data_IF_111070941707
#
_entry.id   IF_111070941707
#
_cell.length_a   1.000
_cell.length_b   1.000
_cell.length_c   1.000
_cell.angle_alpha   90.00
_cell.angle_beta   90.00
_cell.angle_gamma   90.00
#
_symmetry.space_group_name_H-M   'P 1'
#
loop_
_entity.id
_entity.type
_entity.pdbx_description
1 polymer ?
#
# COMPACT_ATOMS: atom_id res chain seq x y z
N UNK A 1 29.56 2.77 20.02
CA UNK A 1 28.88 2.24 18.63
C UNK A 1 27.89 2.87 19.30
N UNK A 2 26.98 3.69 19.06
CA UNK A 2 25.63 4.21 19.12
C UNK A 2 24.42 3.69 18.56
N UNK A 3 23.51 2.80 19.54
CA UNK A 3 22.46 2.45 18.89
C UNK A 3 21.23 3.12 18.16
N UNK A 4 21.23 3.13 16.80
CA UNK A 4 20.47 3.98 16.17
C UNK A 4 18.52 3.66 16.42
N UNK A 5 18.11 4.58 17.38
CA UNK A 5 16.56 4.22 17.93
C UNK A 5 15.96 4.35 16.87
N UNK A 6 15.16 3.09 16.95
CA UNK A 6 14.28 2.33 15.40
C UNK A 6 13.40 3.41 15.81
N UNK A 7 12.64 3.99 15.24
CA UNK A 7 11.52 4.71 15.40
C UNK A 7 10.44 3.99 15.78
N UNK A 8 9.64 3.48 16.83
CA UNK A 8 8.70 2.58 17.25
C UNK A 8 7.37 2.90 16.44
N UNK A 9 7.04 2.49 15.42
CA UNK A 9 5.93 2.33 14.81
C UNK A 9 4.68 1.76 15.61
N UNK A 10 3.51 2.38 16.11
CA UNK A 10 2.23 1.41 17.10
C UNK A 10 1.75 1.02 15.64
N UNK A 11 1.25 -0.28 16.07
CA UNK A 11 0.45 -1.11 14.84
C UNK A 11 -0.94 -0.46 15.68
N UNK A 12 -1.84 -0.18 14.67
CA UNK A 12 -3.44 0.50 14.97
C UNK A 12 -4.28 -0.42 14.63
N UNK A 13 -3.91 -1.70 13.54
CA UNK A 13 -4.72 -3.11 13.47
C UNK A 13 -3.94 -4.08 13.37
N UNK A 14 -4.04 -5.38 13.46
CA UNK A 14 -3.87 -6.54 12.84
C UNK A 14 -3.34 -6.42 11.83
N UNK A 15 -2.18 -7.09 11.00
CA UNK A 15 -2.11 -7.09 9.99
C UNK A 15 -3.30 -8.14 9.00
N UNK A 16 -3.37 -7.77 8.06
CA UNK A 16 -4.09 -8.52 6.73
C UNK A 16 -3.24 -9.00 5.55
N UNK A 17 -3.25 -10.42 5.88
CA UNK A 17 -2.70 -11.40 5.33
C UNK A 17 -2.33 -11.44 3.67
N UNK A 18 -2.29 -11.83 2.54
CA UNK A 18 -2.32 -12.88 1.21
C UNK A 18 -1.43 -13.37 0.70
N UNK A 19 -1.15 -14.28 0.26
CA UNK A 19 -0.27 -15.13 -0.22
C UNK A 19 -0.86 -14.74 -2.23
N UNK A 20 0.01 -14.77 -2.72
CA UNK A 20 0.04 -14.70 -4.19
C UNK A 20 1.50 -15.64 -4.99
N UNK A 21 1.45 -16.61 -5.56
CA UNK A 21 2.73 -17.32 -5.78
C UNK A 21 3.58 -17.64 -4.85
N UNK A 22 5.24 -17.46 -5.24
CA UNK A 22 6.15 -17.77 -4.21
C UNK A 22 6.12 -16.51 -2.47
N UNK A 23 5.17 -16.19 -2.70
CA UNK A 23 5.12 -14.36 -2.14
C UNK A 23 4.33 -14.29 -0.88
N UNK A 24 4.25 -13.86 0.58
CA UNK A 24 3.69 -13.38 1.32
C UNK A 24 3.36 -12.02 1.32
N UNK A 25 2.29 -11.10 0.98
CA UNK A 25 2.15 -9.95 0.93
C UNK A 25 1.49 -9.81 2.37
N UNK A 26 1.69 -8.23 3.19
CA UNK A 26 0.85 -7.90 4.39
C UNK A 26 0.45 -6.40 4.45
N UNK A 27 -0.89 -5.86 5.01
CA UNK A 27 -0.78 -4.42 5.29
C UNK A 27 -1.32 -4.69 5.80
N UNK A 28 -1.05 -3.30 7.09
CA UNK A 28 -1.70 -2.70 8.06
C UNK A 28 -1.34 -0.89 8.35
N UNK A 29 -2.04 -0.87 8.89
CA UNK A 29 -2.11 0.74 9.63
C UNK A 29 -1.16 1.09 10.98
N UNK A 30 -0.61 1.77 10.65
CA UNK A 30 0.47 2.07 11.75
C UNK A 30 0.31 3.78 12.01
N UNK A 31 0.24 4.21 13.47
CA UNK A 31 0.71 4.98 13.43
C UNK A 31 2.35 5.78 13.99
N UNK A 32 2.62 6.75 12.95
CA UNK A 32 3.93 7.51 13.49
C UNK A 32 3.55 8.78 14.52
N UNK A 33 4.46 9.33 14.78
CA UNK A 33 4.82 10.89 15.55
C UNK A 33 3.46 12.02 15.01
N UNK A 34 3.53 12.38 13.28
CA UNK A 34 2.93 12.87 12.44
C UNK A 34 1.20 12.49 12.04
N UNK A 35 1.36 11.35 12.06
CA UNK A 35 0.40 10.95 10.87
C UNK A 35 0.36 9.40 11.23
N UNK A 36 -0.59 8.61 10.45
CA UNK A 36 -1.02 7.30 10.08
C UNK A 36 -0.53 7.22 9.14
N UNK A 37 -0.27 5.91 9.12
CA UNK A 37 0.65 5.36 7.34
C UNK A 37 -0.36 3.69 7.19
N UNK A 38 -0.51 3.58 6.23
CA UNK A 38 -0.38 2.37 5.62
C UNK A 38 0.95 1.48 5.34
N UNK A 39 1.02 0.41 5.61
CA UNK A 39 2.11 -0.29 5.82
C UNK A 39 2.37 -1.47 4.88
N UNK A 40 2.65 -1.73 3.43
CA UNK A 40 2.26 -2.71 2.85
C UNK A 40 3.92 -3.24 2.76
N UNK A 41 4.14 -4.55 2.61
CA UNK A 41 5.33 -5.37 2.58
C UNK A 41 5.07 -6.33 1.89
N UNK A 42 6.35 -7.07 0.98
CA UNK A 42 6.27 -8.58 0.97
C UNK A 42 7.47 -9.28 1.49
N UNK A 43 7.11 -11.13 1.64
CA UNK A 43 8.20 -11.47 1.95
C UNK A 43 8.07 -13.11 0.80
N UNK A 44 9.12 -13.41 0.55
CA UNK A 44 9.32 -14.22 -0.10
C UNK A 44 9.12 -16.11 0.67
N UNK A 45 8.23 -16.26 0.86
CA UNK A 45 7.50 -17.80 1.53
C UNK A 45 9.05 -18.72 1.16
N UNK A 46 9.56 -18.39 0.35
CA UNK A 46 11.22 -19.67 0.15
C UNK A 46 12.57 -19.55 0.83
N UNK A 47 12.83 -19.84 2.10
CA UNK A 47 13.44 -19.60 2.91
C UNK A 47 14.84 -19.44 2.64
N UNK A 48 15.35 -19.98 1.52
CA UNK A 48 16.80 -19.20 1.19
C UNK A 48 16.50 -18.01 0.41
N UNK A 49 15.29 -17.41 0.82
CA UNK A 49 15.85 -15.72 0.11
C UNK A 49 14.52 -15.01 1.19
N UNK A 50 15.84 -14.65 2.12
CA UNK A 50 15.22 -13.49 3.06
C UNK A 50 14.93 -11.97 2.76
N UNK A 51 14.52 -11.71 1.71
CA UNK A 51 13.57 -10.48 0.83
C UNK A 51 12.91 -10.17 1.30
N UNK A 52 12.61 -9.23 2.59
CA UNK A 52 11.59 -8.18 2.49
C UNK A 52 11.66 -6.79 1.95
N UNK A 53 10.77 -6.99 1.43
CA UNK A 53 10.16 -5.11 0.89
C UNK A 53 9.08 -4.47 1.65
N UNK A 54 8.86 -3.56 2.12
CA UNK A 54 8.17 -2.55 2.48
C UNK A 54 8.04 -1.07 2.29
N UNK A 55 6.99 -0.62 1.74
CA UNK A 55 6.73 0.92 1.50
C UNK A 55 5.55 1.37 2.11
N UNK A 56 5.75 2.63 2.80
CA UNK A 56 5.32 3.28 3.95
C UNK A 56 4.24 4.21 3.17
N UNK A 57 3.30 4.40 3.12
CA UNK A 57 2.53 5.70 2.16
C UNK A 57 1.31 6.18 3.25
N UNK A 58 1.01 7.22 3.15
CA UNK A 58 -0.15 8.10 3.80
C UNK A 58 -1.18 7.58 3.33
N UNK A 59 -2.24 7.96 4.18
CA UNK A 59 -3.24 7.35 4.02
C UNK A 59 -3.80 7.97 2.53
N UNK A 60 -3.71 9.22 2.82
CA UNK A 60 -4.44 9.84 1.18
C UNK A 60 -3.76 9.11 -0.15
N UNK A 61 -2.54 8.69 0.15
CA UNK A 61 -1.88 8.32 -1.03
C UNK A 61 -2.32 7.05 -1.31
N UNK A 62 -2.59 6.08 -0.36
CA UNK A 62 -3.50 4.86 0.11
C UNK A 62 -4.86 5.00 -0.59
N UNK A 63 -5.44 5.70 -0.49
CA UNK A 63 -6.97 6.08 -1.47
C UNK A 63 -6.72 6.29 -2.27
N UNK A 64 -5.66 7.36 -2.97
CA UNK A 64 -5.34 7.46 -4.86
C UNK A 64 -5.42 5.69 -5.20
N UNK A 65 -4.09 5.68 -4.71
CA UNK A 65 -3.97 3.57 -4.95
C UNK A 65 -5.20 2.95 -5.12
N UNK A 66 -6.10 3.31 -4.31
CA UNK A 66 -7.25 2.56 -4.44
C UNK A 66 -7.94 2.75 -5.14
N UNK A 67 -8.46 4.02 -5.67
CA UNK A 67 -8.95 4.68 -6.70
C UNK A 67 -8.18 3.99 -8.32
N UNK A 68 -6.91 4.09 -8.40
CA UNK A 68 -6.26 3.59 -9.74
C UNK A 68 -5.92 2.31 -9.78
N UNK A 69 -6.14 1.50 -8.71
CA UNK A 69 -6.49 -0.41 -8.75
C UNK A 69 -7.50 -0.80 -9.69
N UNK A 70 -8.68 0.53 -9.45
CA UNK A 70 -10.38 -0.05 -10.24
C UNK A 70 -9.84 0.34 -11.60
N UNK A 71 -8.89 1.30 -12.14
CA UNK A 71 -8.63 1.59 -13.07
C UNK A 71 -7.90 0.51 -13.57
N UNK A 72 -6.49 0.13 -13.11
CA UNK A 72 -5.66 -0.61 -13.42
C UNK A 72 -6.43 -2.42 -13.73
N UNK A 73 -7.33 -2.24 -12.73
CA UNK A 73 -8.29 -4.02 -13.25
C UNK A 73 -9.16 -3.47 -14.50
N UNK A 74 -9.81 -2.52 -14.94
CA UNK A 74 -10.61 -2.32 -15.91
C UNK A 74 -9.47 -2.48 -17.48
N UNK A 75 -8.24 -1.98 -17.06
CA UNK A 75 -7.29 -2.10 -18.11
C UNK A 75 -6.74 -3.49 -18.64
N UNK A 76 -6.42 -4.47 -17.26
CA UNK A 76 -6.31 -5.65 -17.28
C UNK A 76 -7.26 -6.80 -18.32
N UNK A 77 -8.67 -6.41 -17.82
CA UNK A 77 -9.91 -6.51 -18.17
C UNK A 77 -9.76 -6.52 -20.02
N UNK A 78 -9.67 -5.23 -20.15
CA UNK A 78 -9.99 -5.33 -22.01
C UNK A 78 -8.20 -5.56 -22.49
N UNK A 79 -7.86 -6.12 -21.93
CA UNK A 79 -6.43 -6.89 -22.77
C UNK A 79 -6.30 -8.26 -21.99
N UNK A 80 -7.35 -8.61 -21.55
CA UNK A 80 -8.02 -10.43 -21.88
C UNK A 80 -7.72 -10.73 -23.19
N UNK A 81 -6.76 -11.90 -23.17
CA UNK A 81 -6.78 -12.34 -24.81
C UNK A 81 -5.84 -11.82 -25.54
N UNK A 82 -5.21 -10.75 -25.57
CA UNK A 82 -4.30 -10.53 -26.26
C UNK A 82 -2.87 -10.69 -25.71
N UNK A 83 -2.04 -11.22 -27.36
CA UNK A 83 -0.94 -11.81 -27.57
C UNK A 83 0.02 -11.58 -27.10
N UNK A 84 0.86 -11.72 -26.06
CA UNK A 84 2.19 -11.45 -25.18
C UNK A 84 3.22 -10.60 -26.08
N UNK A 85 2.84 -10.44 -27.59
CA UNK A 85 3.94 -9.73 -28.12
C UNK A 85 4.73 -8.49 -27.50
N UNK A 86 5.57 -8.67 -26.98
CA UNK A 86 6.29 -7.43 -26.21
C UNK A 86 5.91 -6.56 -25.60
N UNK A 87 7.10 -5.97 -24.53
CA UNK A 87 6.72 -5.00 -23.53
C UNK A 87 6.19 -4.15 -23.54
N UNK A 88 4.76 -4.16 -23.33
CA UNK A 88 4.39 -3.09 -23.30
C UNK A 88 3.71 -2.49 -21.98
N UNK A 89 3.94 -0.91 -22.05
CA UNK A 89 3.60 -0.48 -20.64
C UNK A 89 1.93 -0.38 -20.98
N UNK A 90 1.16 -0.43 -20.43
CA UNK A 90 -0.41 -0.52 -20.25
C UNK A 90 -0.54 0.67 -19.70
N UNK A 91 -0.20 1.08 -18.22
CA UNK A 91 -0.93 2.05 -17.43
C UNK A 91 0.40 2.65 -16.68
N UNK A 92 0.92 3.25 -17.00
CA UNK A 92 1.53 4.67 -16.03
C UNK A 92 0.90 6.18 -15.19
N UNK A 93 0.89 5.94 -14.04
CA UNK A 93 0.38 6.79 -12.85
C UNK A 93 1.91 7.31 -11.93
N UNK A 94 2.01 8.90 -11.89
CA UNK A 94 2.74 8.95 -10.80
C UNK A 94 2.26 10.05 -9.49
N UNK A 95 2.25 9.58 -8.50
CA UNK A 95 1.94 10.61 -7.50
C UNK A 95 3.17 10.82 -6.55
N UNK A 96 2.31 12.08 -6.18
CA UNK A 96 3.64 12.77 -4.69
C UNK A 96 3.63 13.01 -3.55
N UNK A 97 3.93 12.15 -2.41
CA UNK A 97 3.61 11.96 -0.86
C UNK A 97 4.15 13.09 -0.41
N UNK A 98 3.37 14.50 -0.44
CA UNK A 98 4.33 15.96 -0.05
C UNK A 98 4.73 15.39 1.82
N UNK A 99 3.78 15.00 2.69
CA UNK A 99 4.24 14.56 3.96
C UNK A 99 5.66 13.95 4.06
N UNK A 100 6.39 13.03 3.38
CA UNK A 100 6.94 12.41 3.30
C UNK A 100 8.09 12.37 2.30
N UNK A 101 7.97 13.25 1.52
CA UNK A 101 8.93 13.77 -0.07
C UNK A 101 9.22 12.36 -0.60
N UNK A 102 8.22 11.41 -0.83
CA UNK A 102 8.55 10.62 -1.11
C UNK A 102 7.48 10.15 -2.78
N UNK A 103 7.69 9.90 -3.79
CA UNK A 103 7.05 9.88 -5.14
C UNK A 103 7.08 8.31 -5.69
N UNK A 104 5.91 8.09 -5.78
CA UNK A 104 5.24 6.75 -6.05
C UNK A 104 4.72 6.73 -7.61
N UNK A 105 5.60 5.72 -8.38
CA UNK A 105 4.88 5.30 -9.98
C UNK A 105 4.49 4.13 -9.68
N UNK A 106 3.18 3.66 -10.28
CA UNK A 106 2.37 2.40 -10.75
C UNK A 106 2.70 1.99 -12.09
N UNK A 107 2.85 1.48 -12.24
CA UNK A 107 2.69 0.49 -13.47
C UNK A 107 2.59 -0.65 -13.94
N UNK A 108 1.70 -0.56 -14.81
CA UNK A 108 0.93 -2.32 -15.52
C UNK A 108 1.68 -2.61 -16.52
N UNK A 109 2.46 -3.82 -16.63
CA UNK A 109 3.22 -3.68 -17.63
C UNK A 109 3.27 -5.19 -17.96
N UNK A 110 3.16 -5.92 -19.27
CA UNK A 110 3.50 -6.90 -19.52
C UNK A 110 4.77 -7.49 -19.52
N UNK A 111 4.87 -8.57 -18.98
CA UNK A 111 6.64 -8.47 -18.44
C UNK A 111 7.14 -9.96 -19.70
N UNK A 112 8.03 -9.47 -20.18
CA UNK A 112 9.25 -10.25 -21.15
C UNK A 112 9.94 -11.23 -20.71
N UNK A 113 10.44 -11.62 -19.34
CA UNK A 113 11.12 -12.34 -18.35
C UNK A 113 9.77 -13.07 -18.03
N UNK A 114 10.22 -14.41 -17.43
CA UNK A 114 9.36 -15.18 -16.27
C UNK A 114 9.40 -14.89 -15.24
N UNK A 115 7.92 -14.09 -14.26
CA UNK A 115 8.13 -13.75 -13.31
C UNK A 115 7.49 -14.93 -12.67
N UNK A 116 7.89 -15.16 -10.89
CA UNK A 116 6.99 -15.67 -10.39
C UNK A 116 6.34 -17.25 -11.21
N UNK A 117 7.07 -17.60 -11.96
CA UNK A 117 6.78 -18.96 -12.60
C UNK A 117 5.82 -18.81 -14.22
N UNK A 118 6.05 -17.59 -14.88
CA UNK A 118 5.29 -17.40 -16.22
C UNK A 118 5.92 -15.85 -16.71
N UNK A 119 6.23 -16.73 -18.31
CA UNK A 119 6.57 -15.95 -19.02
C UNK A 119 5.55 -15.15 -19.82
N UNK A 120 5.24 -13.22 -19.89
CA UNK A 120 4.48 -12.47 -20.74
C UNK A 120 2.96 -12.12 -19.48
N UNK A 121 3.33 -12.49 -18.34
CA UNK A 121 2.18 -11.96 -17.26
C UNK A 121 2.58 -10.34 -16.87
N UNK A 122 0.89 -10.40 -17.08
CA UNK A 122 0.90 -8.90 -16.36
C UNK A 122 1.26 -8.84 -15.29
N UNK A 123 2.06 -7.45 -14.87
CA UNK A 123 2.27 -7.24 -13.19
C UNK A 123 2.19 -5.75 -13.39
N UNK A 124 1.06 -5.50 -11.97
CA UNK A 124 1.53 -4.39 -11.69
C UNK A 124 3.05 -4.37 -10.08
N UNK A 125 3.47 -2.90 -11.00
CA UNK A 125 4.90 -2.60 -10.52
C UNK A 125 4.11 -0.83 -9.40
N UNK A 126 4.84 -1.40 -8.49
CA UNK A 126 4.52 -0.08 -7.39
C UNK A 126 5.97 0.02 -6.75
N UNK A 127 6.14 1.48 -7.67
CA UNK A 127 7.45 1.99 -6.84
C UNK A 127 7.79 3.28 -6.19
N UNK A 128 8.25 2.98 -4.94
CA UNK A 128 8.80 4.41 -4.19
C UNK A 128 10.00 4.57 -4.24
N UNK A 129 10.39 6.06 -4.63
CA UNK A 129 11.38 7.01 -4.73
C UNK A 129 11.60 8.25 -3.63
N UNK A 130 12.44 8.15 -3.11
CA UNK A 130 12.86 9.51 -2.33
C UNK A 130 13.23 10.50 -3.19
N UNK A 131 12.51 11.37 -3.15
CA UNK A 131 13.59 12.79 -3.79
C UNK A 131 14.24 13.29 -3.16
N UNK A 132 14.95 13.02 -2.05
CA UNK A 132 16.00 13.43 -1.37
C UNK A 132 17.27 12.25 -1.80
N UNK A 133 16.79 11.27 -1.85
CA UNK A 133 17.60 10.29 -2.57
C UNK A 133 17.19 9.20 -3.76
N UNK A 134 17.27 9.68 -4.60
CA UNK A 134 17.18 8.73 -6.12
C UNK A 134 17.65 7.87 -6.25
N UNK A 135 18.82 7.10 -5.71
CA UNK A 135 19.09 5.94 -5.41
C UNK A 135 18.79 5.00 -4.89
N UNK A 136 17.88 5.45 -3.70
CA UNK A 136 16.81 4.31 -2.75
C UNK A 136 15.25 4.62 -4.02
N UNK A 137 15.30 3.07 -4.36
CA UNK A 137 14.22 2.84 -5.18
C UNK A 137 13.51 1.35 -4.34
N UNK A 138 12.15 1.29 -3.90
CA UNK A 138 11.92 0.02 -3.43
C UNK A 138 10.41 -0.65 -4.70
N UNK A 139 10.93 -1.08 -4.77
CA UNK A 139 9.88 -1.80 -6.15
C UNK A 139 9.17 -3.46 -5.38
N UNK A 140 7.96 -3.13 -5.79
CA UNK A 140 6.95 -4.04 -5.62
C UNK A 140 5.98 -4.32 -6.73
N UNK A 141 5.80 -5.75 -6.61
CA UNK A 141 5.84 -6.53 -7.96
C UNK A 141 4.06 -7.06 -7.32
N UNK A 142 3.28 -7.20 -7.91
CA UNK A 142 2.01 -7.34 -7.83
C UNK A 142 1.39 -8.01 -9.05
N UNK A 143 1.22 -9.61 -9.60
CA UNK A 143 0.74 -10.04 -10.62
C UNK A 143 -0.79 -9.59 -10.55
N UNK A 144 -1.36 -9.93 -12.28
CA UNK A 144 -2.29 -9.31 -12.42
C UNK A 144 -3.80 -9.69 -11.71
N UNK A 145 -3.74 -11.14 -11.63
CA UNK A 145 -4.91 -11.98 -10.75
C UNK A 145 -4.48 -11.92 -8.86
N UNK A 146 -3.59 -11.11 -8.41
CA UNK A 146 -3.05 -10.74 -6.98
C UNK A 146 -3.74 -9.56 -6.87
N UNK A 147 -3.79 -8.67 -7.99
CA UNK A 147 -4.44 -6.94 -7.80
C UNK A 147 -5.61 -6.81 -7.29
N UNK A 148 -7.01 -7.66 -7.32
CA UNK A 148 -8.36 -7.59 -7.47
C UNK A 148 -7.96 -8.09 -5.44
N UNK A 149 -7.04 -9.12 -5.47
CA UNK A 149 -7.20 -9.18 -4.10
C UNK A 149 -6.44 -8.03 -3.24
N UNK A 150 -5.50 -7.80 -3.46
CA UNK A 150 -4.63 -6.46 -2.80
C UNK A 150 -5.78 -5.43 -2.57
N UNK A 151 -6.59 -5.43 -3.87
CA UNK A 151 -7.26 -3.90 -3.91
C UNK A 151 -8.19 -3.88 -2.37
N UNK A 152 -8.79 -5.29 -2.26
CA UNK A 152 -9.88 -5.50 -1.09
C UNK A 152 -9.08 -5.37 -0.09
N UNK A 153 -8.25 -6.30 -0.32
CA UNK A 153 -7.32 -5.78 1.50
C UNK A 153 -7.30 -4.01 1.69
N UNK A 154 -6.26 -3.88 0.86
CA UNK A 154 -6.62 -2.50 1.02
C UNK A 154 -7.32 -1.11 1.29
N UNK A 155 -8.86 -1.95 0.59
CA UNK A 155 -10.32 -0.88 0.75
C UNK A 155 -10.57 -1.56 2.44
N UNK A 156 -10.31 -2.95 2.95
CA UNK A 156 -10.37 -3.17 4.37
C UNK A 156 -9.60 -2.29 5.19
N UNK A 157 -8.50 -2.03 5.01
CA UNK A 157 -7.43 -1.25 5.70
C UNK A 157 -7.89 -0.07 5.96
N UNK A 158 -8.42 0.99 4.39
CA UNK A 158 -8.66 2.32 4.46
C UNK A 158 -10.12 2.30 4.91
N UNK A 159 -11.06 1.49 5.31
CA UNK A 159 -11.92 0.93 6.32
C UNK A 159 -11.63 1.30 7.51
N UNK A 160 -11.22 0.52 8.25
CA UNK A 160 -10.76 0.62 9.81
C UNK A 160 -10.32 2.03 9.82
N UNK A 161 -9.49 2.65 8.91
CA UNK A 161 -8.83 4.09 9.51
C UNK A 161 -10.23 5.31 9.67
N UNK A 162 -11.29 5.00 8.56
CA UNK A 162 -12.48 5.64 8.55
C UNK A 162 -13.44 5.10 9.57
N UNK A 163 -13.27 4.16 10.14
CA UNK A 163 -14.08 3.85 11.15
C UNK A 163 -13.11 4.36 12.46
N UNK A 164 -12.57 4.46 12.90
CA UNK A 164 -11.09 4.97 13.73
C UNK A 164 -11.69 6.50 14.13
N UNK A 165 -11.60 7.54 13.02
CA UNK A 165 -11.63 9.02 12.55
C UNK A 165 -13.69 9.03 12.99
N UNK A 166 -14.31 8.44 12.63
CA UNK A 166 -15.28 8.48 13.13
C UNK A 166 -15.74 8.34 15.03
N UNK A 167 -14.97 7.14 15.39
CA UNK A 167 -14.93 7.08 16.96
C UNK A 167 -14.16 8.09 17.71
N UNK A 168 -12.99 8.28 16.92
CA UNK A 168 -12.22 9.91 17.73
C UNK A 168 -13.05 11.13 17.43
N UNK A 169 -13.78 11.37 16.55
CA UNK A 169 -15.10 12.68 16.57
C UNK A 169 -15.74 12.77 17.27
N UNK A 170 -16.61 11.23 17.89
CA UNK A 170 -17.66 10.88 18.76
C UNK A 170 -16.84 10.55 20.34
N UNK A 171 -15.92 10.93 20.23
CA UNK A 171 -15.55 11.10 22.06
C UNK A 171 -15.16 12.35 21.81
N UNK A 172 -14.79 12.89 20.95
CA UNK A 172 -14.68 14.62 21.15
C UNK A 172 -16.19 15.44 21.65
N UNK A 173 -16.93 14.79 21.00
CA UNK A 173 -18.70 15.37 21.11
C UNK A 173 -18.96 15.29 22.17
N UNK A 174 -18.71 13.59 22.91
CA UNK A 174 -19.42 13.56 24.12
C UNK A 174 -18.66 14.24 25.59
N UNK A 175 -17.37 14.33 25.56
CA UNK A 175 -16.32 15.02 26.17
C UNK A 175 -16.79 16.90 26.08
N UNK A 176 -17.17 17.05 25.50
CA UNK A 176 -17.68 18.59 24.67
C UNK A 176 -19.17 18.72 26.05
N UNK A 177 -19.60 17.35 25.52
CA UNK A 177 -21.26 17.72 26.08
C UNK A 177 -21.16 17.59 27.86
N UNK A 178 -20.44 16.83 28.16
CA UNK A 178 -20.38 16.62 29.32
C UNK A 178 -19.63 17.34 30.31
N UNK A 179 -19.03 18.94 29.73
CA UNK A 179 -18.08 19.48 30.34
C UNK A 179 -19.46 21.05 30.57
N UNK A 180 -20.64 20.91 29.35
CA UNK A 180 -21.43 22.14 29.71
C UNK A 180 -22.58 21.24 30.89
N UNK A 181 -22.98 20.63 31.15
CA UNK A 181 -23.94 20.05 31.79
C UNK A 181 -23.24 19.76 33.26
N UNK A 182 -22.09 20.66 33.69
CA UNK A 182 -21.69 20.54 35.38
C UNK A 182 -22.30 21.51 35.78
N UNK A 183 -23.26 21.63 36.82
CA UNK A 183 -24.33 22.76 37.57
C UNK A 183 -23.06 23.71 38.22
N UNK A 184 -23.48 25.05 37.60
CA UNK A 184 -22.60 26.37 38.36
C UNK A 184 -23.55 26.02 39.99
N UNK A 185 -23.20 25.57 40.57
CA UNK A 185 -23.36 26.19 42.15
C UNK A 185 -23.24 27.63 42.22
#
# INVERSE_FOLDING_TARGET
>A
MEQTKTHRYKNLCRSIDFVFGPKKYFLNLREGRKEIFVRIGELYLDSTKNKSHEIYMSVSVAKFLLEELREIINVIKKNEGTSPEQKKLLYKKNFFDENNGQVYILELMVRSQEFLGKLGEMTLCIIEESINDKTKKTVFFIPSKGIPIFQKKLSMILKIYDERLKSDKNRYQQEVTTKIEEPKE
#
